data_IF_046120658543
#
_entry.id   IF_046120658543
#
_cell.length_a   1.000
_cell.length_b   1.000
_cell.length_c   1.000
_cell.angle_alpha   90.00
_cell.angle_beta   90.00
_cell.angle_gamma   90.00
#
_symmetry.space_group_name_H-M   'P 1'
#
loop_
_entity.id
_entity.type
_entity.pdbx_description
1 polymer ?
#
# COMPACT_ATOMS: atom_id res chain seq x y z
N UNK A 1 -5.28 -8.18 23.92
CA UNK A 1 -5.22 -9.37 22.83
C UNK A 1 -4.40 -8.25 21.65
N UNK A 2 -3.09 -8.38 21.34
CA UNK A 2 -2.04 -7.53 21.22
C UNK A 2 -2.73 -8.02 19.04
N UNK A 3 -3.49 -6.77 18.80
CA UNK A 3 -3.16 -6.82 17.38
C UNK A 3 -2.28 -6.28 16.46
N UNK A 4 -1.19 -8.01 15.61
CA UNK A 4 -0.55 -7.87 14.88
C UNK A 4 -1.17 -7.52 13.36
N UNK A 5 -1.53 -5.78 13.57
CA UNK A 5 -2.12 -5.38 12.87
C UNK A 5 -0.96 -4.50 11.44
N UNK A 6 0.31 -5.47 11.38
CA UNK A 6 0.94 -4.83 10.89
C UNK A 6 1.74 -5.28 9.87
N UNK A 7 1.96 -6.82 10.07
CA UNK A 7 2.33 -7.77 9.48
C UNK A 7 2.61 -7.21 7.84
N UNK A 8 3.96 -7.04 7.21
CA UNK A 8 3.99 -6.83 6.09
C UNK A 8 2.98 -7.80 5.02
N UNK A 9 2.62 -7.32 3.80
CA UNK A 9 1.81 -8.56 2.72
C UNK A 9 2.58 -9.37 1.80
N UNK A 10 2.53 -10.45 1.78
CA UNK A 10 3.52 -11.12 0.98
C UNK A 10 3.76 -10.76 -0.52
N UNK A 11 2.58 -10.00 -0.92
CA UNK A 11 2.19 -10.09 -2.21
C UNK A 11 2.84 -8.49 -2.11
N UNK A 12 3.69 -7.51 -1.02
CA UNK A 12 4.31 -6.20 -1.02
C UNK A 12 5.16 -5.83 -1.90
N UNK A 13 5.39 -5.40 -3.16
CA UNK A 13 6.80 -4.81 -3.77
C UNK A 13 6.56 -3.29 -3.51
N UNK A 14 7.42 -2.91 -3.70
CA UNK A 14 7.77 -1.16 -3.78
C UNK A 14 7.32 -0.46 -4.78
N UNK A 15 6.89 -0.98 -5.53
CA UNK A 15 6.49 -0.44 -6.66
C UNK A 15 4.85 -0.05 -6.36
N UNK A 16 4.32 -1.04 -5.95
CA UNK A 16 2.71 -0.74 -5.24
C UNK A 16 2.72 0.08 -4.05
N UNK A 17 4.23 0.65 -3.72
CA UNK A 17 3.78 1.36 -2.74
C UNK A 17 3.85 2.82 -3.52
N UNK A 18 4.97 2.89 -4.50
CA UNK A 18 5.07 4.10 -4.77
C UNK A 18 4.19 4.71 -6.15
N UNK A 19 3.20 3.75 -6.96
CA UNK A 19 2.00 3.91 -7.53
C UNK A 19 1.12 4.52 -6.41
N UNK A 20 1.03 4.14 -5.46
CA UNK A 20 -0.07 4.66 -4.03
C UNK A 20 0.23 6.17 -4.03
N UNK A 21 1.44 6.14 -4.04
CA UNK A 21 1.83 7.42 -3.13
C UNK A 21 1.78 8.67 -4.75
N UNK A 22 1.86 8.39 -6.15
CA UNK A 22 1.90 9.18 -7.23
C UNK A 22 -0.06 9.57 -7.31
N UNK A 23 -0.71 8.29 -7.24
CA UNK A 23 -1.58 7.78 -6.94
C UNK A 23 -2.71 8.97 -5.67
N UNK A 24 -2.22 9.34 -5.22
CA UNK A 24 -2.52 10.02 -3.84
C UNK A 24 -2.12 11.34 -4.40
N UNK A 25 -1.29 11.98 -4.87
CA UNK A 25 -0.43 13.17 -5.18
C UNK A 25 -1.11 13.48 -6.39
N UNK A 26 -1.75 12.69 -7.10
CA UNK A 26 -2.70 13.00 -8.63
C UNK A 26 -4.01 13.60 -7.62
N UNK A 27 -4.35 13.17 -6.62
CA UNK A 27 -5.40 13.43 -6.19
C UNK A 27 -7.22 13.18 -6.68
N UNK A 28 -6.53 11.83 -8.01
CA UNK A 28 -7.62 11.35 -8.35
C UNK A 28 -8.77 10.93 -7.97
N UNK A 29 -8.39 10.26 -6.85
CA UNK A 29 -9.32 9.44 -5.89
C UNK A 29 -9.24 9.73 -3.95
N UNK A 30 -10.06 9.42 -3.73
CA UNK A 30 -10.12 9.59 -2.11
C UNK A 30 -9.61 7.98 -1.04
N UNK A 31 -8.82 7.60 -2.00
CA UNK A 31 -7.98 6.38 -1.63
C UNK A 31 -8.99 5.05 -1.19
N UNK A 32 -9.93 5.12 -1.05
CA UNK A 32 -11.25 4.31 -0.75
C UNK A 32 -11.28 3.63 -2.05
N UNK A 33 -10.78 3.75 -2.92
CA UNK A 33 -10.91 2.80 -4.13
C UNK A 33 -9.57 2.52 -4.36
N UNK A 34 -8.64 3.17 -4.02
CA UNK A 34 -7.08 2.42 -4.80
C UNK A 34 -6.81 1.48 -4.84
N UNK A 35 -7.55 0.96 -3.95
CA UNK A 35 -7.28 -0.95 -4.20
C UNK A 35 -7.50 -1.49 -5.43
N UNK A 36 -9.00 -0.91 -6.37
CA UNK A 36 -9.39 -1.30 -7.73
C UNK A 36 -8.66 -0.42 -9.20
N UNK A 37 -7.66 0.56 -8.49
CA UNK A 37 -5.77 1.00 -9.20
C UNK A 37 -5.46 0.28 -9.39
N UNK A 38 -4.74 -0.39 -8.27
CA UNK A 38 -3.73 -1.40 -7.81
C UNK A 38 -4.38 -2.67 -8.57
N UNK A 39 -5.42 -3.34 -8.43
CA UNK A 39 -5.63 -4.50 -9.02
C UNK A 39 -5.92 -4.16 -10.84
N UNK A 40 -5.64 -2.88 -10.82
CA UNK A 40 -6.00 -2.68 -12.63
C UNK A 40 -4.37 -1.98 -13.03
N UNK A 41 -3.72 -1.93 -12.34
CA UNK A 41 -2.18 -1.47 -12.68
C UNK A 41 -1.09 -2.91 -12.61
N UNK A 42 -1.24 -3.86 -11.40
CA UNK A 42 -1.05 -5.05 -10.78
C UNK A 42 -1.78 -6.26 -11.14
N UNK A 43 -1.79 -6.34 -12.31
CA UNK A 43 -2.88 -7.86 -12.54
C UNK A 43 -2.02 -9.31 -11.91
N UNK A 44 -1.37 -9.15 -11.08
CA UNK A 44 -0.99 -10.09 -10.28
C UNK A 44 -1.71 -10.16 -8.64
N UNK A 45 -1.79 -8.63 -8.69
CA UNK A 45 -2.84 -8.83 -7.33
C UNK A 45 -4.46 -9.52 -7.51
N UNK A 46 -4.35 -10.34 -6.18
CA UNK A 46 -5.88 -10.34 -6.11
C UNK A 46 -6.76 -9.02 -5.82
N UNK A 47 -8.35 -9.07 -5.42
CA UNK A 47 -8.56 -8.36 -4.78
C UNK A 47 -8.62 -7.99 -3.25
N UNK A 48 -8.07 -9.29 -2.44
CA UNK A 48 -7.81 -9.05 -0.99
C UNK A 48 -6.11 -8.83 -0.89
N UNK A 49 -5.07 -9.27 -1.77
CA UNK A 49 -3.81 -8.87 -2.02
C UNK A 49 -3.62 -7.04 -2.49
N UNK A 50 -4.55 -6.34 -3.01
CA UNK A 50 -4.22 -4.67 -3.14
C UNK A 50 -5.12 -4.26 -2.09
N UNK A 51 -5.99 -4.80 -1.40
CA UNK A 51 -6.86 -3.98 -0.52
C UNK A 51 -5.63 -4.55 1.05
N UNK A 52 -4.50 -5.00 1.33
CA UNK A 52 -4.09 -5.91 2.35
C UNK A 52 -2.85 -4.62 1.75
N UNK A 53 -2.71 -4.48 1.28
CA UNK A 53 -1.50 -3.04 0.75
C UNK A 53 -1.56 -2.21 0.87
N UNK A 54 -2.77 -1.53 0.15
CA UNK A 54 -3.50 0.06 0.56
C UNK A 54 -3.45 0.25 2.01
N UNK A 55 -4.02 -0.98 2.97
CA UNK A 55 -4.59 -0.91 4.12
C UNK A 55 -2.88 -0.98 4.99
N UNK A 56 -1.94 -1.74 4.29
CA UNK A 56 -0.69 -1.60 4.77
C UNK A 56 -0.17 0.16 4.78
N UNK A 57 0.45 0.57 3.54
CA UNK A 57 0.13 1.80 2.95
C UNK A 57 -0.02 2.86 3.84
N UNK A 58 -1.10 3.17 3.86
CA UNK A 58 -2.04 3.86 4.80
C UNK A 58 -1.36 3.91 6.97
N UNK A 59 -1.48 2.50 7.07
CA UNK A 59 -0.78 2.56 8.17
C UNK A 59 0.80 3.03 8.26
N UNK A 60 1.55 2.40 7.28
CA UNK A 60 2.71 3.10 7.31
C UNK A 60 3.04 5.26 6.98
N UNK A 61 1.75 5.08 6.83
CA UNK A 61 1.64 6.86 6.05
C UNK A 61 1.10 7.58 7.71
N UNK A 62 0.69 6.93 8.40
CA UNK A 62 0.39 7.56 9.97
C UNK A 62 1.42 7.36 10.67
N UNK A 63 2.35 6.41 10.64
CA UNK A 63 3.43 5.96 11.35
C UNK A 63 4.91 5.47 10.29
N UNK A 64 5.29 7.27 10.68
CA UNK A 64 6.89 7.07 9.93
C UNK A 64 7.55 6.73 10.74
N UNK A 65 8.10 6.17 11.52
CA UNK A 65 8.68 5.70 12.26
C UNK A 65 8.93 4.46 12.32
N UNK A 66 7.92 3.53 11.93
CA UNK A 66 7.33 1.83 11.63
C UNK A 66 8.70 1.81 10.40
N UNK A 67 9.57 1.10 10.52
CA UNK A 67 10.92 0.53 9.49
C UNK A 67 9.84 -0.44 8.62
N UNK A 68 8.36 -0.56 8.18
CA UNK A 68 7.86 -1.61 7.57
C UNK A 68 8.32 -1.46 6.30
N UNK A 69 8.54 -0.41 5.40
CA UNK A 69 9.58 0.00 4.36
C UNK A 69 9.61 1.58 4.18
N UNK A 70 10.25 2.41 5.06
CA UNK A 70 10.84 3.43 3.83
C UNK A 70 12.45 3.19 4.07
N UNK A 71 13.52 3.21 3.05
CA UNK A 71 13.90 4.94 2.32
C UNK A 71 14.37 4.81 1.26
N UNK A 72 13.08 4.49 0.18
CA UNK A 72 12.57 5.57 -0.19
C UNK A 72 11.28 4.92 -0.21
N UNK A 73 11.07 3.18 0.30
CA UNK A 73 10.67 2.34 -1.27
C UNK A 73 11.65 2.11 -2.41
N UNK A 74 12.70 2.25 -1.96
CA UNK A 74 14.05 1.85 -2.91
C UNK A 74 14.00 0.38 -3.86
N UNK A 75 14.65 0.76 -5.21
CA UNK A 75 15.18 -0.12 -5.82
C UNK A 75 16.27 -1.10 -5.42
#
# INVERSE_FOLDING_TARGET
MNNDENEKPNALEPEHLTYLDELRESGVTNMFGASSYLEAEFPELGRNEARDILMYWMATFEDPHSPAIPDKYTP
#
